data_IF_039835328225
#
_entry.id   IF_039835328225
#
_cell.length_a   1.000
_cell.length_b   1.000
_cell.length_c   1.000
_cell.angle_alpha   90.00
_cell.angle_beta   90.00
_cell.angle_gamma   90.00
#
_symmetry.space_group_name_H-M   'P 1'
#
loop_
_entity.id
_entity.type
_entity.pdbx_description
1 polymer ?
#
# COMPACT_ATOMS: atom_id res chain seq x y z
N UNK A 1 -29.67 -0.97 -8.19
CA UNK A 1 -28.49 -0.02 -7.87
C UNK A 1 -27.45 0.01 -8.28
N UNK A 2 -26.30 -0.84 -7.13
CA UNK A 2 -24.87 -1.02 -7.48
C UNK A 2 -24.46 -2.18 -8.97
N UNK A 3 -25.49 -2.48 -9.23
CA UNK A 3 -25.19 -3.35 -10.67
C UNK A 3 -25.29 -2.73 -12.29
N UNK A 4 -26.33 -1.66 -11.72
CA UNK A 4 -26.58 -0.94 -12.95
C UNK A 4 -25.45 -0.25 -12.70
N UNK A 5 -24.68 0.71 -11.72
CA UNK A 5 -23.83 2.08 -11.82
C UNK A 5 -22.33 0.99 -12.78
N UNK A 6 -22.20 -0.35 -12.08
CA UNK A 6 -20.93 -1.05 -12.67
C UNK A 6 -21.45 -1.18 -14.39
N UNK A 7 -22.34 -1.57 -14.97
CA UNK A 7 -22.61 -1.66 -16.27
C UNK A 7 -21.90 -0.83 -16.70
N UNK A 8 -22.47 0.49 -16.28
CA UNK A 8 -22.44 1.99 -16.90
C UNK A 8 -20.49 2.53 -17.02
N UNK A 9 -20.24 2.30 -15.66
CA UNK A 9 -18.35 2.44 -15.36
C UNK A 9 -17.56 1.12 -16.30
N UNK A 10 -17.47 0.18 -16.76
CA UNK A 10 -17.27 -0.97 -17.55
C UNK A 10 -16.19 -0.41 -18.70
N UNK A 11 -17.60 -0.02 -19.32
CA UNK A 11 -16.77 0.48 -20.89
C UNK A 11 -16.29 1.66 -20.88
N UNK A 12 -16.03 2.92 -19.79
CA UNK A 12 -15.58 3.46 -19.86
C UNK A 12 -14.34 3.44 -19.73
N UNK A 13 -13.92 2.56 -18.38
CA UNK A 13 -12.63 1.78 -18.43
C UNK A 13 -11.67 1.14 -19.20
N UNK A 14 -12.83 0.60 -19.91
CA UNK A 14 -12.05 -0.32 -21.19
C UNK A 14 -11.75 0.96 -22.20
N UNK A 15 -12.55 1.82 -22.46
CA UNK A 15 -12.54 2.87 -23.38
C UNK A 15 -11.34 3.53 -23.00
N UNK A 16 -11.06 3.71 -21.97
CA UNK A 16 -9.69 4.57 -21.16
C UNK A 16 -8.62 3.60 -21.07
N UNK A 17 -8.58 2.58 -20.99
CA UNK A 17 -7.69 1.40 -21.18
C UNK A 17 -6.84 1.12 -22.64
N UNK A 18 -8.23 1.23 -23.71
CA UNK A 18 -7.77 1.14 -25.37
C UNK A 18 -7.54 2.86 -25.62
N UNK A 19 -7.57 3.81 -25.08
CA UNK A 19 -7.09 5.12 -25.66
C UNK A 19 -6.07 5.43 -24.81
N UNK A 20 -5.37 4.77 -23.32
CA UNK A 20 -4.28 4.56 -22.92
C UNK A 20 -2.69 4.05 -23.59
N UNK A 21 -3.85 2.68 -24.02
CA UNK A 21 -2.70 1.68 -25.08
C UNK A 21 -2.37 2.54 -26.34
N UNK A 22 -3.23 3.05 -26.72
CA UNK A 22 -3.37 3.86 -28.43
C UNK A 22 -2.12 4.87 -28.09
N UNK A 23 -2.57 5.57 -27.03
CA UNK A 23 -1.32 6.84 -26.82
C UNK A 23 0.10 6.52 -26.08
N UNK A 24 0.00 5.03 -25.35
CA UNK A 24 1.23 4.47 -25.59
C UNK A 24 2.03 4.20 -26.72
N UNK A 25 1.36 4.07 -27.53
CA UNK A 25 2.21 3.74 -28.90
C UNK A 25 2.58 5.36 -29.61
N UNK A 26 2.34 6.59 -29.20
CA UNK A 26 2.43 7.33 -29.76
C UNK A 26 2.16 8.97 -28.65
N UNK A 27 3.85 8.88 -28.37
CA UNK A 27 4.47 10.02 -27.65
C UNK A 27 4.31 11.35 -28.38
N UNK A 28 3.92 12.14 -27.43
CA UNK A 28 3.84 13.49 -28.20
C UNK A 28 5.25 14.38 -28.92
N UNK A 29 5.45 13.58 -29.51
CA UNK A 29 7.21 14.15 -30.63
C UNK A 29 6.75 13.26 -31.65
N UNK A 30 5.90 12.34 -31.93
CA UNK A 30 6.28 11.44 -33.04
C UNK A 30 6.72 10.76 -33.98
N UNK A 31 8.20 10.71 -32.65
CA UNK A 31 8.62 9.57 -32.73
C UNK A 31 8.51 7.89 -32.21
N UNK A 32 8.35 7.07 -34.10
CA UNK A 32 7.91 6.09 -33.50
C UNK A 32 9.07 5.27 -32.75
N UNK A 33 8.84 4.84 -31.29
CA UNK A 33 9.67 3.85 -30.88
C UNK A 33 9.70 2.61 -31.46
N UNK A 34 10.93 1.71 -31.86
CA UNK A 34 10.69 0.03 -32.20
C UNK A 34 10.14 -0.50 -31.60
N UNK A 35 9.87 -1.78 -31.82
CA UNK A 35 8.47 -2.48 -31.75
C UNK A 35 9.81 -3.58 -30.89
N UNK A 36 10.78 -3.68 -30.55
CA UNK A 36 11.74 -4.57 -29.74
C UNK A 36 11.76 -3.69 -27.81
N UNK A 37 11.20 -2.47 -27.86
CA UNK A 37 11.01 -2.08 -26.65
C UNK A 37 9.29 -2.49 -26.04
N UNK A 38 8.42 -2.53 -27.16
CA UNK A 38 7.45 -2.62 -26.44
C UNK A 38 7.27 -3.99 -26.08
N UNK A 39 8.20 -5.56 -26.79
CA UNK A 39 8.82 -6.76 -26.36
C UNK A 39 9.24 -6.53 -24.85
N UNK A 40 10.06 -6.08 -24.52
CA UNK A 40 10.51 -5.65 -23.28
C UNK A 40 9.68 -5.82 -21.79
N UNK A 41 8.86 -4.98 -22.64
CA UNK A 41 8.04 -4.68 -20.98
C UNK A 41 6.70 -5.27 -21.55
N UNK A 42 6.10 -5.84 -22.43
CA UNK A 42 5.27 -6.81 -22.51
C UNK A 42 5.73 -8.10 -21.87
N UNK A 43 7.04 -8.64 -22.00
CA UNK A 43 7.71 -9.46 -21.42
C UNK A 43 7.64 -9.45 -19.98
N UNK A 44 8.49 -8.00 -19.51
CA UNK A 44 8.17 -7.62 -18.20
C UNK A 44 6.55 -8.12 -17.23
N UNK A 45 6.00 -7.49 -17.74
CA UNK A 45 4.44 -7.41 -17.44
C UNK A 45 3.70 -9.14 -17.23
N UNK A 46 4.21 -9.77 -18.90
CA UNK A 46 3.85 -11.20 -18.88
C UNK A 46 4.84 -12.16 -17.89
N UNK A 47 6.06 -11.81 -17.60
CA UNK A 47 7.01 -12.13 -16.69
C UNK A 47 6.13 -11.92 -15.15
N UNK A 48 5.83 -10.46 -14.79
CA UNK A 48 5.02 -9.89 -13.64
C UNK A 48 3.30 -10.79 -13.12
N UNK A 49 2.80 -11.25 -14.50
CA UNK A 49 1.24 -12.16 -14.26
C UNK A 49 1.57 -13.31 -14.29
N UNK A 50 2.56 -14.07 -14.94
CA UNK A 50 2.96 -15.56 -14.94
C UNK A 50 3.67 -16.08 -13.73
N UNK A 51 4.49 -15.34 -13.16
CA UNK A 51 4.85 -15.42 -11.56
C UNK A 51 3.55 -15.45 -10.65
N UNK A 52 2.45 -15.07 -10.81
CA UNK A 52 1.41 -15.69 -10.64
C UNK A 52 1.19 -17.23 -10.60
N UNK A 53 1.26 -17.96 -11.35
CA UNK A 53 0.76 -18.84 -11.95
C UNK A 53 1.71 -20.30 -12.52
N UNK A 54 2.84 -20.11 -12.13
CA UNK A 54 3.44 -21.78 -12.30
C UNK A 54 4.81 -21.92 -11.55
N UNK A 55 5.14 -22.51 -10.69
CA UNK A 55 6.46 -23.22 -10.43
C UNK A 55 6.52 -24.29 -9.66
N UNK A 56 6.28 -25.39 -10.90
CA UNK A 56 6.60 -26.90 -10.30
C UNK A 56 8.41 -26.72 -10.17
N UNK A 57 8.18 -27.13 -9.10
CA UNK A 57 9.72 -26.88 -8.00
C UNK A 57 9.41 -26.16 -6.73
N UNK A 58 8.65 -26.55 -5.93
CA UNK A 58 7.92 -25.77 -4.62
C UNK A 58 9.25 -25.34 -3.79
N UNK A 59 9.83 -24.44 -3.89
CA UNK A 59 10.33 -22.85 -3.09
C UNK A 59 8.87 -22.98 -2.25
N UNK A 60 8.93 -23.30 -1.37
CA UNK A 60 7.21 -23.48 -0.42
C UNK A 60 7.76 -21.88 0.17
N UNK A 61 7.15 -20.89 -0.52
CA UNK A 61 6.58 -19.45 -0.16
C UNK A 61 6.31 -19.78 1.41
N UNK A 62 6.76 -18.90 2.06
CA UNK A 62 6.30 -19.07 3.61
C UNK A 62 4.59 -18.87 3.76
N UNK A 63 4.30 -20.37 4.33
CA UNK A 63 2.65 -20.23 4.57
C UNK A 63 2.12 -19.09 5.27
N UNK A 64 2.57 -18.52 6.43
CA UNK A 64 2.24 -17.14 7.01
C UNK A 64 2.05 -15.92 6.05
N UNK A 65 3.16 -15.44 4.92
CA UNK A 65 3.01 -14.51 3.85
C UNK A 65 2.01 -15.14 2.61
N UNK A 66 1.94 -16.52 2.86
CA UNK A 66 0.18 -16.05 2.35
C UNK A 66 -1.03 -16.02 2.36
N UNK A 67 -0.86 -16.06 3.84
CA UNK A 67 -2.31 -15.66 4.91
C UNK A 67 -2.04 -14.13 4.88
N UNK A 68 -1.03 -13.57 5.42
CA UNK A 68 -0.96 -12.57 5.13
C UNK A 68 -1.22 -11.44 4.50
N UNK A 69 -1.09 -11.80 2.78
CA UNK A 69 -1.48 -11.19 2.02
C UNK A 69 -2.98 -11.31 1.20
N UNK A 70 -3.37 -12.89 1.71
CA UNK A 70 -4.72 -12.72 1.27
C UNK A 70 -5.60 -11.85 2.17
N UNK A 71 -5.29 -12.06 3.45
CA UNK A 71 -6.41 -11.10 4.47
C UNK A 71 -6.05 -9.96 4.21
N UNK A 72 -4.86 -9.30 3.85
CA UNK A 72 -5.05 -7.64 3.69
C UNK A 72 -5.37 -7.66 2.17
N UNK A 73 -5.54 -8.19 1.30
CA UNK A 73 -6.47 -8.22 -0.16
C UNK A 73 -7.85 -8.47 0.06
N UNK A 74 -8.57 -9.07 0.96
CA UNK A 74 -9.51 -9.16 1.49
C UNK A 74 -10.28 -8.14 1.98
N UNK A 75 -8.88 -7.61 3.13
CA UNK A 75 -9.35 -6.01 3.64
C UNK A 75 -9.70 -4.72 2.75
N UNK A 76 -8.47 -4.71 1.80
CA UNK A 76 -8.55 -3.71 0.45
C UNK A 76 -10.11 -4.01 -0.27
N UNK A 77 -10.37 -4.84 -0.23
CA UNK A 77 -11.84 -5.30 -1.60
C UNK A 77 -12.70 -4.73 -0.40
N UNK A 78 -13.14 -5.25 0.98
CA UNK A 78 -14.11 -4.74 1.78
C UNK A 78 -14.07 -3.48 1.90
N UNK A 79 -13.07 -2.53 2.19
CA UNK A 79 -12.76 -0.60 2.23
C UNK A 79 -13.19 -0.56 0.81
N UNK A 80 -12.91 -0.92 -0.67
CA UNK A 80 -13.45 -0.59 -1.66
C UNK A 80 -14.55 -0.58 -1.82
N UNK A 81 -15.64 -1.39 -1.30
CA UNK A 81 -16.87 -1.80 -1.56
C UNK A 81 -17.57 -0.33 -0.66
N UNK A 82 -17.03 -0.17 0.58
CA UNK A 82 -17.60 0.79 1.49
C UNK A 82 -17.57 2.26 1.19
N UNK A 83 -16.31 2.48 0.24
CA UNK A 83 -15.86 3.41 -0.72
C UNK A 83 -17.30 3.92 -1.29
N UNK A 84 -17.49 2.82 -2.47
CA UNK A 84 -18.42 2.86 -3.38
C UNK A 84 -20.48 3.14 -2.81
N UNK A 85 -20.49 2.47 -1.77
CA UNK A 85 -21.90 3.28 -1.06
C UNK A 85 -22.06 4.88 -1.09
N UNK A 86 -22.99 5.10 -1.43
CA UNK A 86 -23.83 6.45 -1.98
C UNK A 86 -23.82 7.37 -0.46
N UNK A 87 -23.71 6.93 0.43
CA UNK A 87 -24.08 7.24 2.18
C UNK A 87 -22.47 7.65 2.59
N UNK A 88 -21.42 6.76 2.20
CA UNK A 88 -20.41 6.93 2.58
C UNK A 88 -19.62 8.55 2.92
N UNK A 89 -20.02 9.14 2.07
CA UNK A 89 -19.78 10.88 1.98
C UNK A 89 -20.73 11.80 3.36
N UNK A 90 -21.84 10.84 4.15
CA UNK A 90 -22.55 11.55 4.67
C UNK A 90 -21.81 11.83 6.16
N UNK A 91 -22.14 13.00 6.71
CA UNK A 91 -21.80 13.27 7.83
C UNK A 91 -22.02 12.39 8.88
N UNK A 92 -23.03 11.36 9.05
CA UNK A 92 -23.38 10.07 9.95
C UNK A 92 -22.27 8.90 9.83
N UNK A 93 -21.70 8.92 8.65
CA UNK A 93 -20.68 7.57 7.98
C UNK A 93 -19.42 7.94 8.08
N UNK A 94 -19.23 9.33 9.35
CA UNK A 94 -17.75 9.88 9.55
C UNK A 94 -16.94 9.06 10.38
N UNK A 95 -17.98 8.40 11.48
CA UNK A 95 -17.37 7.91 12.49
C UNK A 95 -17.22 6.37 11.60
N UNK A 96 -17.62 5.76 10.88
CA UNK A 96 -17.48 4.38 10.52
C UNK A 96 -16.53 4.18 9.60
N UNK A 97 -16.37 5.50 8.63
CA UNK A 97 -15.48 5.86 8.12
C UNK A 97 -13.43 5.97 8.72
N UNK A 98 -13.83 5.97 9.75
CA UNK A 98 -12.63 6.48 10.94
C UNK A 98 -11.97 5.55 11.46
N UNK A 99 -13.28 4.36 11.67
CA UNK A 99 -12.96 3.35 12.36
C UNK A 99 -12.68 2.26 11.39
N UNK A 100 -13.02 2.19 9.99
CA UNK A 100 -12.80 1.50 9.04
C UNK A 100 -11.24 1.60 8.75
N UNK A 101 -10.55 2.92 8.57
CA UNK A 101 -9.50 3.29 8.60
C UNK A 101 -8.44 3.12 9.59
N UNK A 102 -9.01 3.11 10.77
CA UNK A 102 -7.81 2.48 12.13
C UNK A 102 -7.79 1.15 12.43
N UNK A 103 -9.29 0.34 11.62
CA UNK A 103 -8.93 -1.10 12.10
C UNK A 103 -7.88 -1.89 10.37
N UNK A 104 -7.83 -1.40 9.55
CA UNK A 104 -6.87 -1.70 8.48
C UNK A 104 -5.30 -1.41 8.92
N UNK A 105 -5.43 0.12 9.07
CA UNK A 105 -4.01 0.68 9.84
C UNK A 105 -3.56 -0.13 10.84
N UNK A 106 -4.26 -0.58 11.68
CA UNK A 106 -3.95 -1.36 13.41
C UNK A 106 -3.82 -2.53 12.79
N UNK A 107 -4.33 -3.30 11.69
CA UNK A 107 -3.79 -4.60 11.20
C UNK A 107 -2.44 -5.03 11.08
N UNK A 108 -1.60 -4.01 10.63
CA UNK A 108 -0.40 -3.91 10.38
C UNK A 108 0.52 -4.40 11.47
N UNK A 109 -0.11 -4.19 12.40
CA UNK A 109 0.89 -4.46 14.25
C UNK A 109 0.63 -6.21 14.39
N UNK A 110 -0.14 -6.86 13.50
CA UNK A 110 -0.33 -8.05 14.11
C UNK A 110 0.88 -9.18 13.21
N UNK A 111 1.17 -8.57 12.27
CA UNK A 111 2.02 -9.21 11.19
C UNK A 111 3.93 -9.21 11.79
N UNK A 112 3.64 -7.60 12.45
CA UNK A 112 4.89 -6.68 12.95
C UNK A 112 5.14 -7.85 14.12
N UNK A 113 4.16 -8.01 15.07
CA UNK A 113 4.19 -9.04 16.32
C UNK A 113 4.96 -10.08 16.19
N UNK A 114 3.96 -10.73 15.53
CA UNK A 114 3.97 -12.30 14.42
C UNK A 114 5.77 -12.36 14.10
N UNK A 115 6.30 -11.65 13.45
CA UNK A 115 7.84 -11.09 13.03
C UNK A 115 8.62 -11.49 13.99
N UNK A 116 8.31 -10.76 15.03
CA UNK A 116 9.17 -10.31 16.01
C UNK A 116 9.41 -12.04 16.78
N UNK A 117 8.48 -12.29 17.07
CA UNK A 117 8.16 -13.94 17.69
C UNK A 117 8.75 -14.76 16.68
N UNK A 118 8.62 -14.98 15.30
CA UNK A 118 9.47 -15.89 14.71
C UNK A 118 10.72 -15.80 14.44
N UNK A 119 11.05 -14.53 14.88
CA UNK A 119 12.92 -14.07 14.71
C UNK A 119 13.59 -14.39 16.14
N UNK A 120 13.14 -14.55 17.00
CA UNK A 120 13.61 -15.20 18.29
C UNK A 120 13.38 -13.91 19.05
N UNK A 121 12.44 -13.26 18.99
CA UNK A 121 12.31 -12.09 19.46
C UNK A 121 13.10 -10.61 19.94
N UNK A 122 12.70 -9.87 20.81
CA UNK A 122 13.07 -8.62 20.34
C UNK A 122 14.86 -8.42 20.29
N UNK A 123 15.64 -9.47 21.14
CA UNK A 123 16.68 -9.64 21.27
C UNK A 123 17.58 -9.85 19.86
N UNK A 124 16.82 -10.36 18.78
CA UNK A 124 17.76 -10.83 17.17
C UNK A 124 17.96 -9.29 16.54
N UNK A 125 19.38 -9.64 16.08
CA UNK A 125 19.57 -8.56 15.53
C UNK A 125 19.14 -7.78 14.28
N UNK A 126 18.63 -8.80 13.83
CA UNK A 126 17.65 -8.32 12.91
C UNK A 126 16.34 -7.37 13.23
N UNK A 127 15.69 -8.25 14.37
CA UNK A 127 14.52 -7.37 14.87
C UNK A 127 15.05 -5.86 15.57
N UNK A 128 16.14 -5.65 15.80
CA UNK A 128 16.39 -4.27 16.70
C UNK A 128 16.97 -3.42 14.82
N UNK A 129 17.47 -3.75 14.42
CA UNK A 129 17.57 -2.81 13.25
C UNK A 129 16.25 -2.28 12.49
N UNK A 130 15.39 -3.53 12.23
CA UNK A 130 13.72 -2.88 11.64
C UNK A 130 12.38 -2.71 12.30
N UNK A 131 13.09 -2.78 13.76
CA UNK A 131 11.57 -2.54 14.72
C UNK A 131 11.54 -1.35 15.10
N UNK A 132 12.74 -0.38 15.20
CA UNK A 132 12.71 1.24 15.99
C UNK A 132 11.67 1.75 14.09
N UNK A 133 12.35 1.51 13.07
CA UNK A 133 12.06 2.00 11.93
C UNK A 133 10.57 1.52 11.49
N UNK A 134 9.56 0.48 11.84
CA UNK A 134 8.11 0.42 11.93
C UNK A 134 7.12 1.33 12.91
N UNK A 135 8.32 1.07 14.37
CA UNK A 135 7.73 2.10 15.38
C UNK A 135 7.92 3.35 15.19
N UNK A 136 8.81 4.40 14.80
CA UNK A 136 8.48 5.74 13.98
C UNK A 136 7.55 5.71 13.07
N UNK A 137 7.16 4.79 11.76
CA UNK A 137 6.29 4.73 11.44
C UNK A 137 4.87 5.14 11.59
N UNK A 138 4.77 3.98 12.63
CA UNK A 138 2.97 4.07 13.92
C UNK A 138 3.29 5.54 14.97
N UNK A 139 4.29 5.84 15.16
CA UNK A 139 4.03 6.85 16.03
C UNK A 139 4.05 8.19 14.58
N UNK A 140 4.14 8.70 14.00
CA UNK A 140 3.74 9.54 12.82
C UNK A 140 2.40 9.14 12.55
N UNK A 141 1.95 8.23 12.53
CA UNK A 141 0.74 7.48 11.65
C UNK A 141 -0.62 7.90 13.16
N UNK A 142 0.35 7.72 13.88
CA UNK A 142 -1.06 7.98 15.65
C UNK A 142 -0.64 9.13 15.93
N UNK A 143 0.06 10.48 15.45
CA UNK A 143 -0.09 11.67 15.43
C UNK A 143 -0.37 12.56 14.52
N UNK A 144 -0.33 12.09 13.68
CA UNK A 144 -1.04 12.26 12.34
C UNK A 144 -2.70 11.94 12.80
N UNK A 145 -3.05 11.13 12.96
CA UNK A 145 -4.10 10.69 13.31
C UNK A 145 -4.94 11.67 14.84
N UNK A 146 -3.87 11.75 15.62
CA UNK A 146 -4.57 12.52 16.61
C UNK A 146 -5.25 14.19 16.12
N UNK A 147 -3.88 14.60 15.37
CA UNK A 147 -3.93 16.18 14.51
C UNK A 147 -5.38 15.99 14.15
N UNK A 148 -6.03 14.74 12.96
CA UNK A 148 -7.36 14.64 12.70
C UNK A 148 -8.14 14.66 13.67
N UNK A 149 -7.86 14.17 14.84
CA UNK A 149 -9.32 13.49 15.08
C UNK A 149 -9.31 15.47 16.53
N UNK A 150 -8.70 15.69 16.81
CA UNK A 150 -8.14 16.36 17.62
C UNK A 150 -8.72 18.09 17.39
N UNK A 151 -8.71 18.05 15.77
CA UNK A 151 -9.11 19.37 15.06
C UNK A 151 -7.98 20.37 15.51
N UNK A 152 -6.89 20.27 15.91
CA UNK A 152 -6.48 21.60 16.61
C UNK A 152 -4.97 21.77 15.17
N UNK A 153 -5.08 23.01 14.81
CA UNK A 153 -5.31 24.27 15.73
C UNK A 153 -6.62 25.00 15.59
N UNK A 154 -7.23 24.59 14.24
CA UNK A 154 -9.00 24.90 14.10
C UNK A 154 -9.61 25.41 15.29
N UNK A 155 -9.51 24.54 16.59
CA UNK A 155 -10.22 24.66 17.77
C UNK A 155 -9.79 25.80 18.50
N UNK A 156 -8.05 25.75 18.13
CA UNK A 156 -8.41 26.55 19.31
C UNK A 156 -8.11 28.64 18.27
N UNK A 157 -8.23 28.41 16.76
CA UNK A 157 -7.93 29.65 16.12
C UNK A 157 -9.33 29.81 15.28
N UNK A 158 -10.49 30.01 15.88
CA UNK A 158 -11.81 29.74 14.79
C UNK A 158 -11.49 30.83 13.37
N UNK A 159 -11.55 30.57 12.92
CA UNK A 159 -11.02 31.41 10.92
C UNK A 159 -10.37 32.15 10.61
N UNK A 160 -9.22 31.75 11.72
CA UNK A 160 -7.93 32.62 11.04
C UNK A 160 -7.27 31.15 10.05
N UNK A 161 -7.55 30.28 10.38
CA UNK A 161 -6.78 28.98 9.64
C UNK A 161 -7.51 28.21 8.44
N UNK A 162 -8.03 28.66 7.78
CA UNK A 162 -9.35 28.41 7.04
C UNK A 162 -8.37 27.68 5.88
N UNK A 163 -7.19 28.60 5.03
CA UNK A 163 -6.44 28.78 4.01
C UNK A 163 -4.89 27.88 4.54
N UNK A 164 -4.42 28.19 5.38
CA UNK A 164 -3.31 27.54 5.98
C UNK A 164 -3.21 27.30 7.05
N UNK A 165 -2.92 25.48 7.24
CA UNK A 165 -2.73 25.06 8.85
C UNK A 165 -3.91 24.50 9.30
N UNK A 166 -5.07 24.14 8.67
CA UNK A 166 -5.62 23.32 8.96
C UNK A 166 -5.60 22.08 9.72
N UNK A 167 -6.33 21.58 10.75
CA UNK A 167 -5.86 20.64 10.99
C UNK A 167 -6.02 19.02 9.88
N UNK A 168 -6.45 19.01 8.81
CA UNK A 168 -6.51 18.31 7.70
C UNK A 168 -5.31 18.38 6.60
N UNK A 169 -4.75 19.36 6.89
CA UNK A 169 -3.72 20.10 6.23
C UNK A 169 -2.16 19.41 6.59
N UNK A 170 -2.44 19.63 8.04
CA UNK A 170 -1.61 19.06 9.05
C UNK A 170 -1.26 17.64 9.07
N UNK A 171 -2.70 17.10 8.84
CA UNK A 171 -3.00 15.42 8.44
C UNK A 171 -2.23 15.22 7.68
N UNK A 172 -2.15 15.79 6.54
CA UNK A 172 -1.73 14.99 4.97
C UNK A 172 -0.21 15.29 5.08
N UNK A 173 0.25 16.21 5.44
CA UNK A 173 1.61 16.64 5.41
C UNK A 173 2.53 15.49 6.69
N UNK A 174 1.91 14.84 7.31
CA UNK A 174 2.17 13.90 8.64
C UNK A 174 2.20 13.04 7.90
N UNK A 175 1.06 12.54 7.38
CA UNK A 175 1.18 11.22 6.15
C UNK A 175 1.78 11.02 5.20
N UNK A 176 2.20 12.65 4.36
CA UNK A 176 3.27 12.31 3.61
C UNK A 176 4.80 12.01 3.94
N UNK A 177 4.93 12.65 5.31
CA UNK A 177 6.31 12.11 5.85
C UNK A 177 6.33 10.53 6.46
N UNK A 178 5.24 10.31 7.07
CA UNK A 178 5.23 8.81 7.38
C UNK A 178 5.62 7.81 6.03
N UNK A 179 4.60 8.10 4.83
CA UNK A 179 5.07 7.60 3.64
C UNK A 179 6.34 7.52 3.02
N UNK A 180 7.04 8.45 3.48
CA UNK A 180 8.37 8.94 3.25
C UNK A 180 9.40 8.15 3.61
N UNK A 181 8.98 7.84 5.11
CA UNK A 181 9.66 7.15 6.35
C UNK A 181 9.38 5.87 5.95
N UNK A 182 8.36 5.31 5.68
CA UNK A 182 7.86 3.78 5.19
C UNK A 182 8.77 3.41 3.86
N UNK A 183 9.02 4.18 2.87
CA UNK A 183 9.36 4.07 1.51
C UNK A 183 11.27 3.44 1.90
N UNK A 184 11.90 4.71 3.05
CA UNK A 184 12.74 4.77 3.01
C UNK A 184 13.21 3.40 3.51
N UNK A 185 12.79 3.16 4.51
CA UNK A 185 12.67 1.66 5.50
C UNK A 185 12.71 0.49 4.49
N UNK A 186 11.12 0.65 3.38
CA UNK A 186 11.65 -0.77 2.77
C UNK A 186 12.75 -0.61 1.50
N UNK A 187 13.05 0.38 1.12
CA UNK A 187 14.83 0.60 0.50
C UNK A 187 15.49 0.29 0.80
N UNK A 188 15.76 0.59 2.73
CA UNK A 188 16.89 -0.22 3.78
C UNK A 188 16.35 -1.56 3.59
N UNK A 189 15.56 -2.35 3.73
CA UNK A 189 14.81 -3.45 3.84
C UNK A 189 15.47 -4.63 2.67
N UNK A 190 15.20 -3.88 1.41
CA UNK A 190 15.92 -4.55 0.14
C UNK A 190 17.06 -4.51 0.03
N UNK A 191 17.66 -3.31 0.69
CA UNK A 191 19.54 -3.67 0.35
C UNK A 191 20.03 -4.61 1.18
N UNK A 192 19.48 -4.27 2.20
CA UNK A 192 19.66 -5.28 3.90
C UNK A 192 19.38 -6.82 2.93
N UNK A 193 18.41 -7.34 2.33
CA UNK A 193 18.45 -8.74 1.70
C UNK A 193 19.09 -8.63 0.65
N UNK A 194 19.57 -7.98 -0.08
CA UNK A 194 20.75 -8.19 -1.37
C UNK A 194 22.03 -8.27 -0.66
N UNK A 195 22.56 -7.26 0.11
CA UNK A 195 23.80 -7.36 0.78
C UNK A 195 23.86 -8.86 1.27
N UNK A 196 22.90 -9.40 1.72
CA UNK A 196 22.60 -10.91 2.59
C UNK A 196 21.47 -12.18 2.03
N UNK A 197 22.06 -12.30 1.18
CA UNK A 197 21.14 -13.66 0.69
C UNK A 197 21.01 -14.74 1.37
N UNK A 198 20.19 -15.48 1.32
CA UNK A 198 19.64 -16.70 2.30
C UNK A 198 21.18 -17.66 1.08
N UNK A 199 22.01 -18.68 2.32
CA UNK A 199 22.61 -19.85 1.93
C UNK A 199 21.80 -21.03 1.21
N UNK A 200 22.22 -20.85 -0.20
CA UNK A 200 21.61 -21.81 -0.91
C UNK A 200 21.73 -23.48 -0.33
N UNK A 201 20.26 -23.70 -0.48
CA UNK A 201 19.81 -25.21 0.03
C UNK A 201 21.20 -25.95 -0.26
N UNK A 202 21.68 -26.61 -0.43
CA UNK A 202 22.58 -27.31 -1.47
C UNK A 202 21.86 -28.71 -0.96
N UNK A 203 21.12 -28.99 -1.57
CA UNK A 203 20.56 -30.58 -1.67
C UNK A 203 21.84 -31.61 -1.78
N UNK A 204 22.19 -31.51 -0.58
CA UNK A 204 22.94 -32.94 -0.39
C UNK A 204 22.27 -34.29 -0.94
N UNK A 205 22.50 -34.84 -1.59
CA UNK A 205 21.65 -36.19 -2.44
C UNK A 205 21.45 -37.31 -1.18
#
# INVERSE_FOLDING_TARGET
MAVQALREILPLFDQVLAERSAVETVSKGGIILPEKSQGKVLQATGIAIESGSKGKGGKKQPYWRQVYLITVLAMILAVFFAQIHPNYLTQQWQRLRSIIFCSVSGYGVIPTLHWIWLNGGIGAPIVQDFAPRVIVMYMIAVLAFLFYISKVPERYFPGQLNYLGSSHQIWHILAVVMLYWWHQSTVYVMQYRHSKPCPDYVSHL
#
